data_IF_645594803530
#
_entry.id   IF_645594803530
#
_cell.length_a   1.000
_cell.length_b   1.000
_cell.length_c   1.000
_cell.angle_alpha   90.00
_cell.angle_beta   90.00
_cell.angle_gamma   90.00
#
_symmetry.space_group_name_H-M   'P 1'
#
loop_
_entity.id
_entity.type
_entity.pdbx_description
1 polymer ?
#
# COMPACT_ATOMS: atom_id res chain seq x y z
N UNK A 1 -8.91 3.73 0.91
CA UNK A 1 -8.77 5.06 1.63
C UNK A 1 -8.41 5.16 3.17
N UNK A 2 -7.79 5.68 4.01
CA UNK A 2 -6.99 5.62 5.39
C UNK A 2 -7.67 6.87 6.24
N UNK A 3 -8.03 6.35 7.53
CA UNK A 3 -8.82 7.35 8.00
C UNK A 3 -7.52 8.07 8.99
N UNK A 4 -8.13 9.56 8.50
CA UNK A 4 -6.78 10.32 9.72
C UNK A 4 -8.05 11.15 10.37
N UNK A 5 -7.44 11.40 11.71
CA UNK A 5 -8.30 11.98 12.76
C UNK A 5 -7.35 13.50 13.08
N UNK A 6 -7.70 14.55 13.28
CA UNK A 6 -6.71 15.58 14.17
C UNK A 6 -7.17 15.91 15.32
N UNK A 7 -6.45 16.60 16.55
CA UNK A 7 -6.51 16.76 17.81
C UNK A 7 -7.38 18.10 17.92
N UNK A 8 -7.76 19.24 16.55
CA UNK A 8 -8.28 20.21 16.60
C UNK A 8 -10.19 20.12 15.92
N UNK A 9 -10.44 19.00 15.26
CA UNK A 9 -11.53 18.05 15.19
C UNK A 9 -12.33 17.00 15.57
N UNK A 10 -12.48 16.59 16.98
CA UNK A 10 -13.02 15.50 18.32
C UNK A 10 -14.16 14.84 17.43
N UNK A 11 -13.99 13.78 16.71
CA UNK A 11 -15.44 13.02 16.22
C UNK A 11 -15.11 13.18 15.22
N UNK A 12 -14.38 14.05 14.36
CA UNK A 12 -14.71 13.76 13.11
C UNK A 12 -12.97 12.92 12.11
N UNK A 13 -13.40 12.09 11.46
CA UNK A 13 -12.41 11.80 10.47
C UNK A 13 -12.21 12.10 8.90
N UNK A 14 -11.17 12.59 8.49
CA UNK A 14 -10.77 12.50 7.14
C UNK A 14 -10.64 11.38 6.74
N UNK A 15 -10.68 10.87 5.19
CA UNK A 15 -10.38 9.79 4.22
C UNK A 15 -9.45 10.04 3.53
N UNK A 16 -7.79 9.83 3.75
CA UNK A 16 -7.05 10.08 2.49
C UNK A 16 -6.86 8.54 1.87
N UNK A 17 -5.40 9.30 0.56
CA UNK A 17 -5.35 7.56 0.17
C UNK A 17 -4.34 6.81 0.86
N UNK A 18 -4.37 5.80 0.81
CA UNK A 18 -3.86 4.42 1.74
C UNK A 18 -2.66 4.84 1.49
N UNK A 19 -2.21 4.87 -0.01
CA UNK A 19 -0.74 5.03 -0.25
C UNK A 19 -0.23 6.28 0.08
N UNK A 20 1.14 6.06 0.78
CA UNK A 20 1.39 7.22 1.21
C UNK A 20 0.96 7.51 3.06
N UNK A 21 -0.13 6.81 3.28
CA UNK A 21 -0.36 6.99 4.73
C UNK A 21 0.77 6.00 5.41
N UNK A 22 0.91 6.97 7.18
CA UNK A 22 1.22 6.43 8.31
C UNK A 22 0.90 5.38 8.94
N UNK A 23 0.79 4.16 9.33
CA UNK A 23 0.17 3.21 10.04
C UNK A 23 0.69 3.84 11.71
N UNK A 24 -0.22 3.49 12.25
CA UNK A 24 -0.04 3.99 14.44
C UNK A 24 1.41 2.83 14.32
N UNK A 25 2.37 1.83 13.80
CA UNK A 25 3.14 1.64 14.21
C UNK A 25 4.34 2.54 13.56
N UNK A 26 3.94 3.46 12.60
CA UNK A 26 5.33 4.36 11.60
C UNK A 26 5.16 3.64 10.29
N UNK A 27 4.59 2.80 10.00
CA UNK A 27 5.57 2.38 8.65
C UNK A 27 4.35 3.38 7.99
N UNK A 28 4.66 3.22 6.40
CA UNK A 28 4.17 3.94 5.40
C UNK A 28 3.58 2.73 4.49
N UNK A 29 2.26 2.72 3.51
CA UNK A 29 1.71 2.16 2.97
C UNK A 29 2.39 2.49 1.46
N UNK A 30 2.81 1.69 1.16
CA UNK A 30 3.13 1.51 -0.67
C UNK A 30 2.65 0.34 -1.81
N UNK A 31 2.64 1.08 -3.07
CA UNK A 31 1.72 0.53 -4.03
C UNK A 31 2.17 -0.91 -3.59
N UNK A 32 3.58 -1.54 -3.51
CA UNK A 32 3.52 -3.04 -3.82
C UNK A 32 2.58 -3.40 -2.45
N UNK A 33 2.52 -2.91 -1.09
CA UNK A 33 1.79 -3.54 -0.38
C UNK A 33 0.02 -3.93 -0.37
N UNK A 34 -0.36 -2.95 -2.08
CA UNK A 34 -1.76 -3.81 -2.52
C UNK A 34 -2.00 -4.86 -3.22
N UNK A 35 -0.81 -5.65 -3.47
CA UNK A 35 -0.97 -7.02 -4.48
C UNK A 35 -0.22 -8.07 -4.07
N UNK A 36 -0.06 -9.02 -3.77
CA UNK A 36 0.72 -10.50 -3.96
C UNK A 36 1.56 -9.94 -5.15
N UNK A 37 2.94 -10.61 -4.96
CA UNK A 37 3.67 -10.76 -5.55
C UNK A 37 3.44 -11.69 -6.76
N UNK A 38 3.89 -11.46 -7.74
CA UNK A 38 4.41 -12.53 -9.01
C UNK A 38 5.05 -13.15 -8.65
N UNK A 39 4.59 -14.62 -8.70
CA UNK A 39 5.40 -15.92 -8.49
C UNK A 39 6.29 -16.21 -8.81
N UNK A 40 8.19 -16.56 -8.16
CA UNK A 40 9.27 -16.11 -9.21
C UNK A 40 9.30 -17.34 -10.29
N UNK A 41 8.36 -18.74 -9.89
CA UNK A 41 8.64 -19.02 -10.54
C UNK A 41 8.10 -19.45 -12.10
N UNK A 42 7.01 -18.63 -11.87
CA UNK A 42 5.81 -18.52 -12.83
C UNK A 42 6.73 -17.26 -13.93
N UNK A 43 7.28 -16.33 -13.30
CA UNK A 43 8.10 -15.31 -14.42
C UNK A 43 9.16 -15.96 -15.22
N UNK A 44 10.11 -17.26 -14.22
CA UNK A 44 11.23 -17.71 -14.80
C UNK A 44 10.85 -18.42 -16.08
N UNK A 45 9.44 -19.49 -16.09
CA UNK A 45 8.85 -19.88 -16.96
C UNK A 45 7.95 -18.97 -18.31
N UNK A 46 7.75 -17.98 -17.82
CA UNK A 46 6.75 -17.11 -19.02
C UNK A 46 7.71 -15.74 -19.03
N UNK A 47 8.75 -15.52 -19.89
CA UNK A 47 9.71 -13.94 -19.24
C UNK A 47 9.01 -13.03 -19.93
N UNK A 48 7.60 -12.83 -20.39
CA UNK A 48 6.71 -11.76 -20.86
C UNK A 48 6.08 -11.37 -19.54
N UNK A 49 6.44 -11.78 -18.23
CA UNK A 49 5.36 -11.63 -16.99
C UNK A 49 6.61 -10.32 -16.29
N UNK A 50 5.87 -9.62 -15.78
CA UNK A 50 7.10 -8.79 -15.09
C UNK A 50 6.28 -8.68 -13.75
N UNK A 51 7.45 -7.93 -12.85
CA UNK A 51 7.08 -8.12 -11.56
C UNK A 51 5.77 -6.37 -11.25
N UNK A 52 5.29 -6.65 -10.17
CA UNK A 52 4.50 -5.64 -9.92
C UNK A 52 5.15 -4.73 -9.53
N UNK A 53 5.15 -3.30 -9.30
CA UNK A 53 5.91 -2.21 -8.97
C UNK A 53 6.43 -1.91 -7.68
N UNK A 54 7.50 -2.08 -7.50
CA UNK A 54 8.28 -2.60 -5.94
C UNK A 54 8.46 -3.56 -5.47
N UNK A 55 8.10 -4.50 -6.12
CA UNK A 55 8.80 -5.82 -5.79
C UNK A 55 9.89 -6.21 -6.39
#
# INVERSE_FOLDING_TARGET
MYPVTTATAPGKAAFVNVIGAANPWGQTFQEKHLLWPVSANEMQRNPSLKQNQGY
#
